data_IF_703997458469
#
_entry.id   IF_703997458469
#
_cell.length_a   1.000
_cell.length_b   1.000
_cell.length_c   1.000
_cell.angle_alpha   90.00
_cell.angle_beta   90.00
_cell.angle_gamma   90.00
#
_symmetry.space_group_name_H-M   'P 1'
#
loop_
_entity.id
_entity.type
_entity.pdbx_description
1 polymer ?
#
# COMPACT_ATOMS: atom_id res chain seq x y z
N UNK A 1 4.47 -6.03 -26.49
CA UNK A 1 2.79 -6.45 -26.72
C UNK A 1 2.22 -5.36 -26.23
N UNK A 2 0.88 -5.30 -26.08
CA UNK A 2 0.11 -4.52 -25.49
C UNK A 2 -0.46 -5.35 -24.09
N UNK A 3 -0.23 -6.35 -24.18
CA UNK A 3 -0.32 -7.26 -23.43
C UNK A 3 0.89 -7.05 -22.11
N UNK A 4 1.55 -6.86 -22.52
CA UNK A 4 3.30 -6.25 -21.66
C UNK A 4 3.17 -5.27 -21.24
N UNK A 5 2.58 -4.23 -21.88
CA UNK A 5 2.77 -3.10 -21.46
C UNK A 5 1.75 -2.77 -20.32
N UNK A 6 0.24 -3.21 -20.79
CA UNK A 6 -0.81 -3.63 -19.58
C UNK A 6 -0.29 -4.11 -18.33
N UNK A 7 0.33 -5.46 -18.58
CA UNK A 7 0.83 -5.89 -17.05
C UNK A 7 1.85 -5.05 -16.72
N UNK A 8 2.83 -4.38 -17.00
CA UNK A 8 3.76 -3.71 -16.20
C UNK A 8 3.01 -2.28 -15.57
N UNK A 9 1.90 -1.36 -16.35
CA UNK A 9 1.20 -0.61 -16.09
C UNK A 9 0.31 -1.13 -14.78
N UNK A 10 0.17 -2.17 -14.92
CA UNK A 10 -1.12 -2.53 -12.75
C UNK A 10 0.54 -2.75 -12.22
N UNK A 11 1.27 -3.71 -12.55
CA UNK A 11 2.20 -4.16 -11.67
C UNK A 11 2.81 -2.12 -11.16
N UNK A 12 3.28 -1.85 -12.07
CA UNK A 12 3.99 -0.21 -10.98
C UNK A 12 2.93 0.36 -10.26
N UNK A 13 0.99 0.43 -10.89
CA UNK A 13 0.52 1.02 -10.10
C UNK A 13 0.34 0.11 -8.67
N UNK A 14 -0.20 -1.08 -8.43
CA UNK A 14 0.64 -1.95 -7.34
C UNK A 14 1.47 -1.87 -6.86
N UNK A 15 2.59 -1.38 -7.32
CA UNK A 15 3.73 -1.38 -6.73
C UNK A 15 3.90 -0.40 -5.27
N UNK A 16 3.36 1.15 -5.95
CA UNK A 16 3.44 2.17 -5.67
C UNK A 16 2.46 2.05 -4.73
N UNK A 17 1.25 1.64 -4.66
CA UNK A 17 0.05 1.53 -3.19
C UNK A 17 1.12 0.59 -2.42
N UNK A 18 1.57 -0.65 -2.88
CA UNK A 18 2.34 -1.41 -1.63
C UNK A 18 3.80 -0.42 -0.96
N UNK A 19 4.31 -0.07 -1.65
CA UNK A 19 5.42 1.17 -1.48
C UNK A 19 4.83 2.42 -0.39
N UNK A 20 3.52 2.46 -0.70
CA UNK A 20 3.06 3.51 0.10
C UNK A 20 2.50 2.98 2.01
N UNK A 21 2.20 2.04 1.83
CA UNK A 21 1.67 1.14 2.87
C UNK A 21 3.02 0.63 3.75
N UNK A 22 4.69 0.02 2.92
CA UNK A 22 5.21 -0.94 3.78
C UNK A 22 6.55 -0.80 2.60
N UNK A 23 7.39 -0.65 3.52
CA UNK A 23 9.32 -0.68 3.21
C UNK A 23 9.55 -1.45 2.37
N UNK A 24 9.20 -1.83 0.86
CA UNK A 24 9.99 -2.80 0.39
C UNK A 24 10.85 -3.28 -0.32
N UNK A 25 11.76 -2.22 -0.21
CA UNK A 25 13.17 -1.85 -0.84
C UNK A 25 14.03 -1.88 0.39
N UNK A 26 13.68 -2.40 1.30
CA UNK A 26 14.60 -2.72 2.43
C UNK A 26 15.02 -3.99 2.54
N UNK A 27 16.05 -4.44 2.05
CA UNK A 27 16.95 -6.09 2.46
C UNK A 27 17.68 -6.03 3.73
N UNK A 28 17.99 -5.33 4.51
CA UNK A 28 18.57 -5.34 5.71
C UNK A 28 18.62 -4.30 6.85
N UNK A 29 18.64 -4.16 8.11
CA UNK A 29 18.69 -3.73 9.12
C UNK A 29 19.38 -2.44 9.33
N UNK A 30 19.84 -1.94 8.56
CA UNK A 30 20.85 -0.93 8.62
C UNK A 30 19.53 -0.17 7.50
N UNK A 31 19.31 -0.88 6.20
CA UNK A 31 18.71 0.26 5.55
C UNK A 31 17.42 0.74 5.92
N UNK A 32 16.41 -0.04 6.77
CA UNK A 32 15.48 0.73 7.54
C UNK A 32 15.52 1.49 8.78
N UNK A 33 17.30 2.21 8.86
CA UNK A 33 17.62 3.05 9.24
C UNK A 33 17.58 4.44 8.64
N UNK A 34 17.80 4.04 7.10
CA UNK A 34 18.03 5.12 6.31
C UNK A 34 16.76 5.72 5.17
N UNK A 35 15.86 4.51 5.28
CA UNK A 35 14.57 4.59 4.53
C UNK A 35 13.84 5.61 5.28
N UNK A 36 13.12 6.59 4.11
CA UNK A 36 12.21 7.30 4.96
C UNK A 36 10.89 5.89 5.53
N UNK A 37 9.85 6.65 6.26
CA UNK A 37 8.89 5.51 7.10
C UNK A 37 7.73 5.36 6.36
N UNK A 38 7.43 4.61 6.49
CA UNK A 38 5.83 4.10 5.51
C UNK A 38 4.87 3.82 6.73
N UNK A 39 3.50 3.84 6.41
CA UNK A 39 2.02 4.33 6.82
C UNK A 39 2.57 2.91 8.45
N UNK A 40 2.72 1.73 7.85
CA UNK A 40 3.10 0.51 8.52
C UNK A 40 4.07 0.90 9.65
N UNK A 41 5.54 1.46 9.40
CA UNK A 41 6.42 2.20 10.45
C UNK A 41 5.63 3.10 11.33
N UNK A 42 4.95 4.07 10.60
CA UNK A 42 4.53 5.84 11.50
C UNK A 42 3.40 4.81 12.52
N UNK A 43 2.38 3.97 12.46
CA UNK A 43 1.68 3.39 12.80
C UNK A 43 2.30 2.51 14.07
N UNK A 44 3.52 1.79 13.74
CA UNK A 44 3.86 0.78 14.84
C UNK A 44 4.75 1.55 15.97
N UNK A 45 5.13 3.39 15.76
CA UNK A 45 5.65 4.35 15.81
C UNK A 45 4.56 4.69 16.97
N UNK A 46 3.22 5.14 16.73
CA UNK A 46 2.09 5.58 17.26
C UNK A 46 1.80 4.82 18.46
N UNK A 47 1.98 3.64 18.33
CA UNK A 47 1.42 2.73 19.22
C UNK A 47 2.41 2.32 20.30
N UNK A 48 3.94 2.63 19.75
CA UNK A 48 4.73 2.56 20.61
C UNK A 48 4.62 3.72 21.71
N UNK A 49 4.30 4.93 21.19
CA UNK A 49 4.04 6.46 22.28
C UNK A 49 2.91 6.08 22.98
N UNK A 50 1.42 5.33 22.73
CA UNK A 50 0.13 5.19 23.01
C UNK A 50 0.83 4.18 24.42
N UNK A 51 1.35 3.29 24.29
CA UNK A 51 1.71 2.14 25.46
C UNK A 51 2.85 2.61 25.66
N UNK A 52 3.12 3.96 25.83
CA UNK A 52 4.39 4.11 27.09
C UNK A 52 4.24 4.59 28.54
N UNK A 53 2.78 4.70 28.55
CA UNK A 53 2.38 5.25 29.61
C UNK A 53 1.01 4.89 30.19
N UNK A 54 0.80 4.50 31.26
CA UNK A 54 -0.56 4.36 31.67
C UNK A 54 -1.76 5.01 31.68
N UNK A 55 -1.77 5.82 30.97
CA UNK A 55 -2.93 6.91 30.35
C UNK A 55 -3.36 6.63 29.28
N UNK A 56 -4.94 7.51 29.35
CA UNK A 56 -5.59 7.07 27.77
C UNK A 56 -4.59 8.36 26.85
N UNK A 57 -4.85 7.76 25.42
CA UNK A 57 -4.07 8.79 24.44
C UNK A 57 -3.76 10.25 24.70
N UNK A 58 -3.37 10.61 24.24
CA UNK A 58 -3.35 12.17 23.97
C UNK A 58 -4.13 12.57 22.99
N UNK A 59 -4.59 14.00 23.08
CA UNK A 59 -5.34 14.11 22.13
C UNK A 59 -4.73 14.71 20.60
N UNK A 60 -3.11 15.30 20.59
CA UNK A 60 -2.55 14.61 19.51
C UNK A 60 -2.37 13.39 19.27
N UNK A 61 -2.07 12.14 19.82
CA UNK A 61 -2.28 10.77 19.83
C UNK A 61 -3.22 10.20 18.94
N UNK A 62 -4.51 11.07 19.10
CA UNK A 62 -5.78 10.57 18.14
C UNK A 62 -5.57 11.35 17.24
N UNK A 63 -5.61 12.73 16.82
CA UNK A 63 -5.06 13.32 15.76
C UNK A 63 -4.49 12.55 14.72
N UNK A 64 -2.78 12.61 15.30
CA UNK A 64 -2.11 11.13 14.38
C UNK A 64 -2.20 10.14 13.47
N UNK A 65 -3.66 9.45 15.07
CA UNK A 65 -3.96 7.67 14.36
C UNK A 65 -4.83 8.40 13.48
N UNK A 66 -5.61 9.22 13.81
CA UNK A 66 -6.83 9.96 12.44
C UNK A 66 -6.18 10.13 11.15
N UNK A 67 -5.23 11.03 10.85
CA UNK A 67 -4.64 11.19 9.84
C UNK A 67 -3.74 9.97 9.07
N UNK A 68 -3.46 8.88 9.82
CA UNK A 68 -2.45 8.01 9.67
C UNK A 68 -3.46 6.70 8.38
N UNK A 69 -4.88 6.90 9.32
CA UNK A 69 -5.86 5.94 9.55
C UNK A 69 -6.47 6.37 7.90
N UNK A 70 -7.09 7.49 7.46
CA UNK A 70 -7.26 8.45 6.39
C UNK A 70 -6.39 8.12 5.24
N UNK A 71 -4.63 7.98 5.20
CA UNK A 71 -3.86 7.96 4.41
C UNK A 71 -4.24 5.81 3.92
N UNK A 72 -4.39 5.30 5.18
CA UNK A 72 -4.51 4.24 4.69
C UNK A 72 -5.82 3.45 3.82
N UNK A 73 -7.08 4.36 4.46
CA UNK A 73 -8.19 4.42 3.74
C UNK A 73 -8.23 4.73 2.37
N UNK A 74 -7.13 5.92 2.11
CA UNK A 74 -6.81 5.92 0.45
C UNK A 74 -6.02 4.75 -0.33
N UNK A 75 -5.10 4.59 0.29
CA UNK A 75 -4.55 3.18 -0.47
C UNK A 75 -5.39 2.01 -0.43
N UNK A 76 -6.23 1.73 0.41
CA UNK A 76 -7.44 0.84 0.44
C UNK A 76 -8.01 1.00 -0.62
N UNK A 77 -8.61 2.03 -0.88
CA UNK A 77 -9.65 2.15 -1.84
C UNK A 77 -9.16 2.30 -3.37
N UNK A 78 -7.92 2.83 -3.48
CA UNK A 78 -6.50 3.08 -4.60
C UNK A 78 -6.47 1.20 -4.97
N UNK A 79 -6.12 0.21 -3.91
CA UNK A 79 -6.15 -0.77 -4.40
C UNK A 79 -7.59 -1.79 -4.64
N UNK A 80 -8.51 -1.46 -4.25
CA UNK A 80 -9.96 -1.82 -4.94
C UNK A 80 -10.36 -1.33 -6.27
N UNK A 81 -10.11 0.04 -6.64
CA UNK A 81 -9.78 0.40 -7.65
C UNK A 81 -9.25 -0.18 -8.54
N UNK A 82 -8.08 -0.26 -7.88
CA UNK A 82 -6.74 -1.43 -9.36
C UNK A 82 -7.62 -2.68 -9.32
N UNK A 83 -8.15 -3.36 -8.18
CA UNK A 83 -8.95 -4.87 -8.46
C UNK A 83 -9.64 -5.15 -9.34
N UNK A 84 -10.54 -3.86 -9.17
CA UNK A 84 -11.97 -3.76 -9.50
C UNK A 84 -12.14 -3.42 -11.28
N UNK A 85 -11.02 -2.35 -11.72
CA UNK A 85 -11.12 -1.68 -12.51
C UNK A 85 -10.25 -2.20 -13.69
N UNK A 86 -8.63 -2.15 -13.22
CA UNK A 86 -7.49 -2.32 -13.78
C UNK A 86 -7.24 -3.57 -14.12
N UNK A 87 -7.28 -4.34 -13.37
CA UNK A 87 -7.24 -5.75 -13.22
C UNK A 87 -8.63 -6.74 -14.44
N UNK A 88 -9.31 -5.97 -13.73
CA UNK A 88 -10.58 -6.50 -14.80
C UNK A 88 -10.23 -6.25 -16.48
N UNK A 89 -10.03 -4.42 -16.74
CA UNK A 89 -10.03 -4.05 -17.85
C UNK A 89 -8.31 -4.74 -18.58
N UNK A 90 -7.79 -5.82 -17.97
CA UNK A 90 -5.97 -6.36 -18.18
C UNK A 90 -6.60 -7.80 -18.54
N UNK A 91 -7.98 -8.19 -17.45
CA UNK A 91 -8.33 -9.65 -18.08
C UNK A 91 -8.92 -9.59 -19.18
N UNK A 92 -9.74 -8.63 -19.93
CA UNK A 92 -10.46 -8.65 -21.07
C UNK A 92 -9.16 -8.39 -21.98
N UNK A 93 -8.32 -7.85 -22.24
CA UNK A 93 -6.87 -7.96 -22.82
C UNK A 93 -6.08 -8.70 -23.56
N UNK A 94 -6.42 -9.92 -22.00
CA UNK A 94 -5.91 -11.14 -21.89
C UNK A 94 -6.62 -11.69 -23.01
N UNK A 95 -7.90 -12.36 -22.43
CA UNK A 95 -8.77 -13.52 -23.25
C UNK A 95 -8.69 -12.78 -24.36
N UNK A 96 -8.46 -11.53 -24.66
CA UNK A 96 -8.57 -11.04 -26.71
C UNK A 96 -7.22 -11.78 -27.43
N UNK A 97 -5.90 -11.71 -26.47
CA UNK A 97 -4.96 -12.14 -26.74
C UNK A 97 -5.05 -13.77 -27.22
N UNK A 98 -6.18 -14.39 -26.25
CA UNK A 98 -6.04 -15.69 -25.68
C UNK A 98 -4.74 -15.97 -24.40
N UNK A 99 -4.63 -15.87 -23.92
CA UNK A 99 -3.97 -15.88 -22.84
C UNK A 99 -5.10 -16.60 -21.92
N UNK A 100 -4.48 -16.91 -20.62
CA UNK A 100 -5.42 -17.38 -19.45
C UNK A 100 -5.20 -16.16 -18.58
N UNK A 101 -6.36 -15.76 -18.18
CA UNK A 101 -6.44 -14.55 -16.88
C UNK A 101 -6.10 -14.41 -15.51
N UNK A 102 -5.58 -13.49 -15.10
CA UNK A 102 -5.44 -13.81 -13.59
C UNK A 102 -6.48 -13.81 -12.49
N UNK A 103 -6.23 -14.47 -11.85
CA UNK A 103 -7.25 -14.19 -10.45
C UNK A 103 -7.14 -13.71 -9.49
N UNK A 104 -8.17 -12.71 -9.06
CA UNK A 104 -7.65 -12.06 -7.63
C UNK A 104 -8.02 -12.95 -6.16
#
# INVERSE_FOLDING_TARGET
SDVHQAASQLMEKLTTIEEAIIQTKATNPRDRLRMPAKLSDKLVTLISVVASCDAAPTKQSSEVYGSLAAQVDEQDALLDGLIGDDLAAFNDLMRDAQVPSVVA
#
